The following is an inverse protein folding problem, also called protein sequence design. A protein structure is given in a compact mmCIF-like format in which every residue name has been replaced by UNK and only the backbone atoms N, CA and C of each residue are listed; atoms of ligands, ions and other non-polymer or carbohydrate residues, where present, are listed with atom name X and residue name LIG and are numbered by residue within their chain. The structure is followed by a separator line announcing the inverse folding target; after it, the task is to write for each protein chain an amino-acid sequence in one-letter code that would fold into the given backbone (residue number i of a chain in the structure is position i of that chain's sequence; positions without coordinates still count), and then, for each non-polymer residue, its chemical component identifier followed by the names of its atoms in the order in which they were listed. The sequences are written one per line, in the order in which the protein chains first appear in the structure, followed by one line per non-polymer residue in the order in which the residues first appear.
data_IF_082812371893
#
_entry.id   IF_082812371893
#
_cell.length_a   1.000
_cell.length_b   1.000
_cell.length_c   1.000
_cell.angle_alpha   90.00
_cell.angle_beta   90.00
_cell.angle_gamma   90.00
#
_symmetry.space_group_name_H-M   'P 1'
#
loop_
_entity.id
_entity.type
_entity.pdbx_description
1 polymer ?
#
# COMPACT_ATOMS: atom_id res chain seq x y z
N UNK A 1 -18.31 2.78 17.06
CA UNK A 1 -16.87 3.28 16.08
C UNK A 1 -16.37 2.23 14.88
N UNK A 2 -17.51 0.79 15.01
CA UNK A 2 -16.71 -0.29 14.03
C UNK A 2 -18.24 -0.17 13.53
N UNK A 3 -17.93 -0.38 12.19
CA UNK A 3 -18.96 -0.72 11.00
C UNK A 3 -18.53 -1.55 9.87
N UNK A 4 -19.39 -1.72 8.82
CA UNK A 4 -18.88 -3.35 7.85
C UNK A 4 -18.87 -1.72 7.14
N UNK A 5 -17.96 -2.03 6.15
CA UNK A 5 -17.87 -1.44 4.35
C UNK A 5 -18.64 -1.20 3.49
N UNK A 6 -18.84 -0.06 3.04
CA UNK A 6 -20.00 0.59 2.37
C UNK A 6 -20.06 -0.45 1.32
N UNK A 7 -18.87 -0.73 0.48
CA UNK A 7 -18.57 -1.55 -1.07
C UNK A 7 -17.76 -3.31 -0.08
N UNK A 8 -18.24 -4.48 -0.38
CA UNK A 8 -17.39 -5.11 -0.36
C UNK A 8 -16.64 -5.74 -1.45
N UNK A 9 -15.50 -6.35 -1.40
CA UNK A 9 -14.90 -7.11 -2.11
C UNK A 9 -14.61 -7.88 -1.96
N UNK A 10 -14.83 -9.01 -3.23
CA UNK A 10 -14.74 -10.74 -3.49
C UNK A 10 -13.10 -10.62 -3.28
N UNK A 11 -12.02 -11.23 -2.58
CA UNK A 11 -10.80 -11.04 -2.66
C UNK A 11 -9.85 -12.28 -3.39
N UNK A 12 -9.39 -11.53 -4.63
CA UNK A 12 -8.39 -12.54 -5.40
C UNK A 12 -7.38 -12.62 -4.65
N UNK A 13 -6.37 -13.38 -4.21
CA UNK A 13 -5.24 -13.32 -4.08
C UNK A 13 -4.11 -13.13 -4.77
N UNK A 14 -3.00 -12.61 -4.60
CA UNK A 14 -2.11 -11.78 -5.36
C UNK A 14 -3.14 -10.69 -6.49
N UNK A 15 -4.36 -10.41 -6.35
CA UNK A 15 -5.41 -9.27 -7.26
C UNK A 15 -5.63 -8.33 -6.83
N UNK A 16 -5.77 -7.52 -7.92
CA UNK A 16 -6.32 -6.02 -7.33
C UNK A 16 -6.97 -5.79 -6.51
N UNK A 17 -8.17 -6.67 -6.39
CA UNK A 17 -9.21 -6.92 -5.28
C UNK A 17 -8.58 -6.51 -3.78
N UNK A 18 -7.66 -7.22 -3.27
CA UNK A 18 -6.55 -7.14 -2.05
C UNK A 18 -6.80 -5.51 -1.49
N UNK A 19 -6.37 -4.58 -2.83
CA UNK A 19 -5.54 -3.42 -2.79
C UNK A 19 -7.35 -2.53 -2.97
N UNK A 20 -8.48 -2.97 -3.61
CA UNK A 20 -9.63 -2.44 -3.67
C UNK A 20 -10.19 -2.02 -2.21
N UNK A 21 -9.70 -3.70 -1.57
CA UNK A 21 -10.45 -3.67 -0.18
C UNK A 21 -10.33 -1.98 1.05
N UNK A 22 -8.63 -2.15 1.09
CA UNK A 22 -8.89 -0.92 1.81
C UNK A 22 -9.03 0.29 1.03
N UNK A 23 -8.85 0.48 -0.12
CA UNK A 23 -9.40 1.65 -0.78
C UNK A 23 -11.05 1.92 -0.17
N UNK A 24 -11.62 1.15 -0.62
CA UNK A 24 -12.64 1.36 0.07
C UNK A 24 -13.16 1.37 1.00
N UNK A 25 -12.37 0.44 2.55
CA UNK A 25 -12.31 1.23 3.91
C UNK A 25 -11.53 2.58 4.05
N UNK A 26 -10.67 2.87 3.17
CA UNK A 26 -10.43 4.29 3.44
C UNK A 26 -11.21 5.45 2.71
N UNK A 27 -12.25 5.15 1.62
CA UNK A 27 -13.26 6.36 1.64
C UNK A 27 -14.43 6.50 2.40
N UNK A 28 -14.41 5.07 3.19
CA UNK A 28 -15.76 5.49 4.12
C UNK A 28 -14.75 6.07 5.29
N UNK A 29 -13.62 5.68 5.89
CA UNK A 29 -13.01 6.29 6.75
C UNK A 29 -13.00 7.69 6.41
N UNK A 30 -12.68 8.02 5.44
CA UNK A 30 -12.31 9.42 4.95
C UNK A 30 -13.15 10.57 5.02
N UNK A 31 -14.47 9.85 4.33
CA UNK A 31 -15.68 11.17 4.27
C UNK A 31 -16.32 11.14 5.76
N UNK A 32 -16.81 9.66 6.48
CA UNK A 32 -17.26 9.63 7.58
C UNK A 32 -16.60 10.41 8.72
N UNK A 33 -15.39 10.47 8.94
CA UNK A 33 -15.12 11.55 10.03
C UNK A 33 -13.86 12.29 9.26
N UNK A 34 -13.56 13.56 9.63
CA UNK A 34 -11.83 14.27 9.67
C UNK A 34 -11.19 14.57 11.38
N UNK A 35 -11.99 13.17 12.31
CA UNK A 35 -11.07 13.80 13.89
C UNK A 35 -9.72 12.88 13.77
N UNK A 36 -9.64 11.58 13.05
CA UNK A 36 -8.49 10.75 13.31
C UNK A 36 -7.57 11.20 12.28
N UNK A 37 -6.20 10.56 12.73
CA UNK A 37 -5.14 10.69 12.70
C UNK A 37 -4.03 10.28 11.32
N UNK A 38 -4.58 8.62 11.50
CA UNK A 38 -3.53 7.56 10.80
C UNK A 38 -4.35 6.50 10.85
N UNK A 39 -4.05 6.13 9.46
CA UNK A 39 -4.87 4.85 8.75
C UNK A 39 -4.18 3.66 9.03
N UNK A 40 -4.49 2.39 9.67
CA UNK A 40 -3.44 1.53 9.67
C UNK A 40 -4.67 0.23 9.47
N UNK A 41 -3.96 -0.50 8.22
CA UNK A 41 -4.53 -1.65 7.70
C UNK A 41 -4.19 -3.24 8.35
N UNK A 42 -5.02 -4.24 8.31
CA UNK A 42 -4.72 -5.12 9.39
C UNK A 42 -5.17 -6.31 8.36
N UNK A 43 -5.48 -7.38 8.99
CA UNK A 43 -5.42 -8.82 8.39
C UNK A 43 -6.27 -9.65 9.26
N UNK A 44 -6.92 -10.79 8.87
CA UNK A 44 -7.45 -11.49 10.65
C UNK A 44 -6.79 -11.96 10.88
N UNK A 45 -5.33 -12.21 10.43
CA UNK A 45 -4.03 -12.75 11.23
C UNK A 45 -3.14 -11.79 12.08
N UNK A 46 -3.34 -10.77 12.47
CA UNK A 46 -3.06 -10.05 13.05
C UNK A 46 -3.21 -10.18 14.18
N UNK A 47 -1.85 -9.39 15.53
CA UNK A 47 -2.15 -9.64 16.61
C UNK A 47 -1.52 -8.47 16.93
N UNK A 48 -1.76 -7.37 18.08
CA UNK A 48 -0.92 -6.13 18.47
C UNK A 48 -0.09 -6.64 19.36
N UNK A 49 1.59 -5.86 18.94
CA UNK A 49 2.54 -6.04 19.95
C UNK A 49 2.42 -4.77 20.62
N UNK A 50 1.49 -3.98 20.87
CA UNK A 50 1.45 -2.81 21.56
C UNK A 50 0.12 -2.44 22.22
N UNK A 51 0.42 -1.71 23.04
CA UNK A 51 -1.26 -1.34 23.37
C UNK A 51 -1.25 0.20 22.90
N UNK A 52 -2.71 0.54 23.02
CA UNK A 52 -3.26 1.34 22.30
C UNK A 52 -2.63 2.81 22.88
N UNK A 53 -2.01 2.80 23.98
CA UNK A 53 -1.20 4.02 24.71
C UNK A 53 0.17 4.13 23.87
N UNK A 54 0.90 2.97 23.55
CA UNK A 54 2.16 2.76 23.00
C UNK A 54 1.64 3.38 21.67
N UNK A 55 1.10 2.55 21.17
CA UNK A 55 0.86 2.91 19.65
C UNK A 55 0.88 4.52 19.10
N UNK A 56 -0.04 5.01 19.70
CA UNK A 56 -0.61 6.62 19.93
C UNK A 56 0.86 7.37 19.93
N UNK A 57 2.08 7.14 21.61
CA UNK A 57 2.99 7.53 21.17
C UNK A 57 4.04 7.54 20.25
N UNK A 58 3.91 6.07 19.24
CA UNK A 58 4.97 5.93 18.40
C UNK A 58 3.93 6.45 17.12
N UNK A 59 3.10 6.71 16.97
CA UNK A 59 2.21 7.52 16.24
C UNK A 59 2.53 9.14 16.34
N UNK A 60 2.62 9.70 17.07
CA UNK A 60 3.22 10.78 17.33
C UNK A 60 4.41 11.07 17.44
N UNK A 61 5.56 10.50 17.29
CA UNK A 61 6.99 10.48 17.44
C UNK A 61 7.17 10.66 15.77
N UNK A 62 6.59 9.97 15.13
CA UNK A 62 6.18 9.94 13.30
C UNK A 62 6.10 11.96 12.69
N UNK A 63 5.94 12.62 13.58
CA UNK A 63 5.30 13.91 13.25
C UNK A 63 4.78 14.04 11.95
N UNK A 64 3.95 13.28 11.92
CA UNK A 64 3.23 13.87 9.97
C UNK A 64 3.87 12.73 9.49
N UNK A 65 4.71 12.03 9.07
CA UNK A 65 5.52 11.30 8.72
C UNK A 65 4.63 9.74 8.05
N UNK A 66 4.99 9.18 7.16
CA UNK A 66 4.29 7.88 7.50
C UNK A 66 5.51 6.95 7.26
N UNK A 67 4.66 5.88 7.55
CA UNK A 67 5.87 4.15 8.21
C UNK A 67 5.32 3.17 7.30
N UNK A 68 5.46 2.70 6.39
CA UNK A 68 5.42 1.51 5.29
C UNK A 68 7.11 1.00 4.50
N UNK A 69 7.21 -0.73 4.48
CA UNK A 69 7.98 -0.64 3.96
C UNK A 69 7.99 -0.73 2.39
N UNK A 70 9.38 0.46 1.93
CA UNK A 70 9.36 1.40 0.54
C UNK A 70 10.76 0.79 0.00
N UNK A 71 10.99 -0.21 -0.81
CA UNK A 71 12.45 0.13 -0.92
C UNK A 71 12.21 -0.41 -2.57
N UNK A 72 13.67 -0.29 -3.58
CA UNK A 72 14.09 -0.63 -4.59
C UNK A 72 13.71 -1.68 -4.93
N UNK A 73 12.91 -1.66 -5.87
CA UNK A 73 12.27 -2.80 -6.70
C UNK A 73 13.25 -3.91 -7.22
N UNK A 74 13.10 -5.19 -6.72
CA UNK A 74 14.15 -6.23 -6.47
C UNK A 74 13.81 -6.98 -8.06
N UNK A 75 15.03 -7.43 -8.89
CA UNK A 75 15.01 -7.90 -9.99
C UNK A 75 13.97 -9.10 -10.48
N UNK A 76 13.85 -9.76 -9.13
CA UNK A 76 12.95 -11.02 -9.36
C UNK A 76 11.04 -10.56 -8.81
N UNK A 77 10.96 -9.31 -8.63
CA UNK A 77 9.69 -8.81 -8.61
C UNK A 77 9.85 -8.15 -9.69
N UNK A 78 10.08 -7.53 -10.71
CA UNK A 78 10.02 -6.84 -12.35
C UNK A 78 9.16 -7.28 -12.61
N UNK A 79 8.68 -8.92 -12.94
CA UNK A 79 8.31 -9.27 -14.34
C UNK A 79 6.59 -9.19 -13.42
N UNK A 80 6.54 -8.87 -12.23
CA UNK A 80 5.02 -8.93 -11.60
C UNK A 80 4.84 -7.78 -12.01
N UNK A 81 5.34 -6.49 -12.67
CA UNK A 81 4.91 -5.36 -13.32
C UNK A 81 5.15 -4.99 -14.28
N UNK A 82 5.70 -6.19 -14.86
CA UNK A 82 5.63 -6.12 -16.94
C UNK A 82 5.02 -6.51 -17.52
N UNK A 83 4.09 -7.20 -17.56
CA UNK A 83 3.00 -7.60 -17.29
C UNK A 83 1.56 -7.60 -17.20
N UNK A 84 0.71 -7.80 -18.29
CA UNK A 84 -0.73 -8.00 -17.66
C UNK A 84 -1.64 -9.08 -17.41
N UNK A 85 -1.94 -9.00 -16.07
CA UNK A 85 -2.42 -10.13 -15.00
C UNK A 85 -4.07 -10.27 -15.12
N UNK A 86 -4.91 -11.52 -15.34
CA UNK A 86 -6.21 -11.66 -15.37
C UNK A 86 -6.30 -12.31 -14.06
N UNK A 87 -7.63 -12.59 -14.01
CA UNK A 87 -8.78 -13.22 -13.16
C UNK A 87 -9.03 -14.18 -14.07
N UNK A 88 -8.27 -15.75 -14.01
CA UNK A 88 -9.09 -16.46 -14.72
C UNK A 88 -9.26 -17.92 -13.56
N UNK A 89 -10.67 -18.34 -13.29
CA UNK A 89 -11.01 -19.11 -12.44
C UNK A 89 -10.86 -18.77 -11.21
N UNK A 90 -10.96 -17.54 -10.70
CA UNK A 90 -10.88 -17.19 -9.14
C UNK A 90 -9.10 -16.95 -8.97
N UNK A 91 -8.74 -17.40 -9.67
CA UNK A 91 -6.50 -17.58 -9.52
C UNK A 91 -6.14 -16.39 -10.60
N UNK A 92 -5.16 -15.46 -10.35
CA UNK A 92 -4.37 -14.80 -11.17
C UNK A 92 -3.66 -15.57 -12.03
N UNK A 93 -3.76 -14.93 -13.41
CA UNK A 93 -2.70 -15.49 -14.20
C UNK A 93 -2.47 -14.47 -15.38
N UNK A 94 -0.77 -14.70 -15.49
CA UNK A 94 -0.25 -14.02 -16.61
C UNK A 94 -0.03 -14.20 -17.79
N UNK A 95 -0.69 -12.59 -18.63
CA UNK A 95 -0.79 -12.81 -19.90
C UNK A 95 0.34 -12.76 -20.84
N UNK A 96 0.19 -12.94 -22.25
CA UNK A 96 1.30 -12.46 -23.04
C UNK A 96 1.97 -11.09 -23.19
N UNK A 97 1.15 -10.23 -23.04
CA UNK A 97 0.56 -8.75 -23.18
C UNK A 97 1.64 -7.85 -22.19
N UNK A 98 2.32 -7.13 -22.93
CA UNK A 98 3.56 -6.29 -21.90
C UNK A 98 3.32 -5.02 -21.63
N UNK A 99 3.20 -4.85 -20.68
CA UNK A 99 2.06 -3.27 -19.99
C UNK A 99 3.01 -2.23 -20.72
N UNK A 100 2.98 -0.91 -20.43
CA UNK A 100 3.26 0.02 -20.89
C UNK A 100 3.90 0.85 -19.67
N UNK A 101 4.96 1.40 -19.55
CA UNK A 101 5.74 2.10 -18.86
C UNK A 101 4.79 2.80 -17.45
N UNK A 102 5.31 2.91 -16.33
CA UNK A 102 4.05 3.27 -15.34
C UNK A 102 3.72 5.08 -15.73
N UNK A 103 2.85 5.00 -15.37
CA UNK A 103 2.34 6.93 -15.55
C UNK A 103 3.69 7.46 -14.57
N UNK A 104 3.88 9.00 -15.58
CA UNK A 104 4.76 9.71 -15.07
C UNK A 104 6.12 9.44 -15.06
N UNK A 105 6.66 8.24 -15.21
CA UNK A 105 7.70 8.00 -15.31
C UNK A 105 8.48 8.01 -13.77
N UNK A 106 7.53 6.92 -12.71
CA UNK A 106 7.64 6.77 -11.67
C UNK A 106 8.78 5.67 -11.35
N UNK A 107 9.50 5.86 -10.23
CA UNK A 107 10.10 4.53 -10.21
C UNK A 107 9.43 4.07 -9.07
N UNK A 108 8.64 2.60 -9.71
CA UNK A 108 8.04 1.74 -8.49
C UNK A 108 9.32 1.37 -8.15
N UNK A 109 8.21 1.09 -6.39
CA UNK A 109 9.28 0.44 -5.39
C UNK A 109 8.26 -0.86 -5.19
N UNK A 110 9.29 -1.87 -3.94
CA UNK A 110 8.79 -2.31 -3.44
C UNK A 110 8.34 -2.31 -2.08
N UNK A 111 7.46 -3.20 -1.76
CA UNK A 111 6.89 -3.34 0.17
C UNK A 111 6.09 -4.30 0.24
N UNK A 112 5.10 -3.51 1.14
CA UNK A 112 4.46 -4.97 1.65
C UNK A 112 2.82 -4.00 2.10
N UNK A 113 1.89 -5.20 1.72
CA UNK A 113 0.17 -4.71 1.87
C UNK A 113 -0.08 -3.97 3.32
N UNK A 114 0.76 -4.14 4.24
CA UNK A 114 0.01 -3.11 5.73
C UNK A 114 1.05 -1.73 5.56
N UNK A 115 0.46 -0.99 5.86
CA UNK A 115 0.78 0.68 5.82
C UNK A 115 0.48 1.41 7.42
N UNK A 116 0.99 1.91 7.47
CA UNK A 116 0.56 3.58 8.52
C UNK A 116 0.71 4.40 8.23
N UNK A 117 -0.47 5.53 7.34
CA UNK A 117 -0.28 6.27 6.84
C UNK A 117 -1.34 7.80 7.80
N UNK A 118 -0.97 8.87 7.48
CA UNK A 118 -1.63 9.90 7.70
C UNK A 118 -2.74 10.05 7.26
N UNK A 119 -4.07 10.68 7.48
CA UNK A 119 -5.39 10.95 7.13
C UNK A 119 -4.78 11.99 5.97
N UNK A 120 -3.80 12.64 5.54
CA UNK A 120 -3.55 13.61 4.02
C UNK A 120 -2.89 12.44 3.15
N UNK A 121 -2.46 11.55 3.66
CA UNK A 121 -1.90 10.48 2.74
C UNK A 121 -3.11 10.10 1.76
N UNK A 122 -4.16 9.35 3.21
CA UNK A 122 -5.83 8.45 2.62
C UNK A 122 -6.01 9.52 1.45
N UNK A 123 -6.13 10.89 1.62
CA UNK A 123 -6.96 12.25 0.93
C UNK A 123 -6.30 12.25 -0.62
N UNK A 124 -4.63 12.30 -0.51
CA UNK A 124 -3.85 11.97 -1.92
C UNK A 124 -4.61 10.74 -2.31
N UNK A 125 -4.57 9.51 -1.72
CA UNK A 125 -5.04 8.56 -2.51
C UNK A 125 -6.17 8.50 -2.85
N UNK A 126 -6.90 9.16 -2.31
CA UNK A 126 -8.41 9.23 -2.99
C UNK A 126 -8.85 10.38 -4.35
N UNK A 127 -7.98 11.46 -4.12
CA UNK A 127 -8.11 12.69 -5.05
C UNK A 127 -6.74 13.12 -5.96
N UNK A 128 -5.83 12.66 -5.78
CA UNK A 128 -4.51 13.10 -6.38
C UNK A 128 -5.18 12.28 -7.57
N UNK A 129 -5.17 12.52 -8.69
CA UNK A 129 -4.86 12.33 -10.61
C UNK A 129 -3.91 11.33 -10.90
N UNK A 130 -2.75 11.82 -10.62
CA UNK A 130 -1.53 10.92 -10.74
C UNK A 130 -1.67 9.88 -9.87
N UNK A 131 -2.18 10.03 -8.57
CA UNK A 131 -2.23 8.54 -7.96
C UNK A 131 -3.97 7.53 -8.54
N UNK A 132 -4.60 8.43 -9.45
CA UNK A 132 -6.03 7.55 -10.09
C UNK A 132 -5.24 6.74 -11.32
N UNK A 133 -4.06 7.46 -12.36
CA UNK A 133 -3.51 7.03 -12.83
C UNK A 133 -2.71 6.07 -12.37
N UNK A 134 -2.01 6.10 -11.37
CA UNK A 134 -1.22 4.61 -11.08
C UNK A 134 -2.09 3.43 -10.29
N UNK A 135 -3.26 4.16 -9.85
CA UNK A 135 -4.55 2.92 -9.67
C UNK A 135 -4.65 2.01 -11.11
N UNK A 136 -5.40 3.12 -12.41
CA UNK A 136 -5.43 2.51 -12.96
C UNK A 136 -4.28 1.34 -13.92
N UNK A 137 -2.83 2.06 -13.79
CA UNK A 137 -2.23 1.09 -14.46
C UNK A 137 -1.67 0.06 -13.83
N UNK A 138 -1.78 -0.04 -12.17
CA UNK A 138 -1.77 -0.94 -11.05
C UNK A 138 -2.93 -2.31 -11.46
N UNK A 139 -3.94 -2.02 -11.26
CA UNK A 139 -5.50 -3.10 -11.50
C UNK A 139 -4.68 -4.30 -12.42
N UNK A 140 -4.26 -4.50 -13.18
CA UNK A 140 -4.07 -6.02 -13.87
C UNK A 140 -2.40 -5.93 -13.98
N UNK A 141 -1.57 -5.95 -12.70
CA UNK A 141 -0.44 -6.38 -12.09
C UNK A 141 -0.73 -7.38 -11.34
N UNK A 142 0.66 -8.30 -11.00
CA UNK A 142 0.49 -9.39 -9.64
C UNK A 142 0.72 -8.90 -8.81
N UNK A 143 0.15 -8.77 -7.12
CA UNK A 143 0.39 -8.60 -6.23
C UNK A 143 1.10 -7.21 -6.16
N UNK A 144 -0.32 -6.23 -6.69
CA UNK A 144 0.15 -5.03 -6.68
C UNK A 144 -0.13 -4.19 -5.30
N UNK A 145 -0.51 -4.61 -4.20
CA UNK A 145 -0.25 -3.99 -2.98
C UNK A 145 1.12 -4.57 -2.22
N UNK A 146 2.08 -4.94 -2.81
CA UNK A 146 3.20 -5.32 -2.44
C UNK A 146 3.88 -4.07 -3.16
N UNK A 147 3.55 -2.99 -3.90
CA UNK A 147 4.16 -2.34 -4.88
C UNK A 147 3.48 -0.95 -5.03
N UNK A 148 1.84 -0.44 -4.75
CA UNK A 148 1.40 0.17 -4.97
C UNK A 148 1.23 1.19 -4.02
N UNK A 149 1.62 0.94 -2.68
CA UNK A 149 1.70 1.66 -1.69
C UNK A 149 3.14 2.55 -1.07
N UNK A 150 4.11 1.57 -1.51
CA UNK A 150 5.30 1.98 -1.15
C UNK A 150 5.70 2.54 -2.64
N UNK A 151 4.92 2.65 -3.54
CA UNK A 151 5.36 3.49 -4.72
C UNK A 151 4.90 5.31 -4.76
N UNK A 152 3.67 5.17 -4.03
CA UNK A 152 2.68 6.66 -3.76
C UNK A 152 3.55 6.78 -2.86
N UNK A 153 3.58 6.52 -1.46
CA UNK A 153 5.10 6.89 -0.52
C UNK A 153 6.41 7.93 -0.82
N UNK A 154 6.60 7.33 -2.41
CA UNK A 154 7.64 8.60 -2.95
C UNK A 154 7.34 9.41 -3.88
N UNK A 155 6.20 9.69 -3.90
CA UNK A 155 5.77 10.48 -4.75
C UNK A 155 5.41 12.02 -4.01
N UNK A 156 6.11 13.46 -4.98
CA UNK A 156 6.22 14.63 -4.55
C UNK A 156 4.64 15.02 -4.17
N UNK A 157 4.77 15.88 -2.91
CA UNK A 157 3.76 16.15 -2.63
C UNK A 157 2.67 15.48 -2.24
N UNK A 158 2.85 14.10 -2.25
CA UNK A 158 2.05 13.35 -1.46
C UNK A 158 1.95 13.78 0.59
N UNK A 159 1.03 14.03 1.28
CA UNK A 159 1.25 14.33 2.88
C UNK A 159 2.09 12.64 3.25
N UNK A 160 3.18 13.23 4.20
CA UNK A 160 4.23 12.05 5.22
C UNK A 160 4.76 11.57 4.41
N UNK A 161 5.17 11.78 2.74
CA UNK A 161 5.98 10.92 1.74
C UNK A 161 6.78 11.06 1.97
N UNK A 162 7.93 10.47 1.67
CA UNK A 162 9.48 10.83 0.90
C UNK A 162 9.99 11.01 0.14
N UNK A 163 11.33 11.38 -0.30
CA UNK A 163 12.26 11.30 -1.71
C UNK A 163 12.39 10.29 -1.99
N UNK A 164 12.38 9.80 -3.67
CA UNK A 164 12.31 8.77 -4.23
C UNK A 164 13.80 8.08 -4.21
N UNK A 165 14.85 9.04 -3.55
CA UNK A 165 16.06 8.33 -3.60
C UNK A 165 16.06 7.10 -2.63
N UNK A 166 17.06 6.11 -2.83
CA UNK A 166 17.50 5.10 -2.38
C UNK A 166 18.05 5.00 -0.63
N UNK A 167 18.66 6.33 -0.46
CA UNK A 167 18.48 7.03 1.12
C UNK A 167 17.15 7.33 1.81
N UNK A 168 16.32 7.38 1.57
CA UNK A 168 15.50 7.16 2.19
C UNK A 168 14.47 5.34 1.81
N UNK A 169 15.23 4.63 1.60
CA UNK A 169 14.45 3.63 1.35
C UNK A 169 14.03 2.94 2.97
N UNK A 170 12.99 2.00 3.08
CA UNK A 170 12.83 1.42 4.48
C UNK A 170 12.19 0.39 4.16
N UNK A 171 12.46 -0.49 5.10
CA UNK A 171 12.84 -1.96 4.70
C UNK A 171 11.80 -2.07 6.33
N UNK A 172 11.52 -3.54 6.10
CA UNK A 172 10.15 -4.30 6.65
C UNK A 172 10.32 -4.37 8.10
N UNK A 173 11.56 -4.18 8.76
CA UNK A 173 12.33 -4.08 9.96
C UNK A 173 12.29 -2.64 10.78
N UNK A 174 12.65 -1.49 9.55
CA UNK A 174 12.74 -0.23 9.95
C UNK A 174 11.19 0.30 9.75
N UNK A 175 9.99 0.01 9.31
CA UNK A 175 8.89 0.05 9.21
C UNK A 175 7.88 0.00 10.57
N UNK A 176 7.19 0.36 10.75
CA UNK A 176 6.20 0.59 12.40
C UNK A 176 4.98 -0.09 11.92
N UNK A 177 5.11 -1.08 10.92
CA UNK A 177 3.44 -0.94 9.87
C UNK A 177 3.55 -2.76 10.72
N UNK A 178 4.33 -3.42 10.16
CA UNK A 178 4.21 -4.76 10.47
C UNK A 178 5.81 -5.74 10.84
N UNK A 179 5.53 -6.56 11.97
CA UNK A 179 6.73 -7.54 12.18
C UNK A 179 6.29 -9.23 11.69
N UNK A 180 7.05 -9.58 10.51
CA UNK A 180 6.88 -10.58 10.26
C UNK A 180 8.77 -11.35 9.84
N UNK A 181 8.79 -12.50 10.38
CA UNK A 181 9.42 -13.77 10.18
C UNK A 181 9.39 -14.74 9.04
N UNK A 182 10.17 -14.31 8.14
CA UNK A 182 10.79 -15.01 6.73
C UNK A 182 11.31 -16.23 6.76
N UNK A 183 11.12 -17.61 6.64
CA UNK A 183 11.73 -18.42 6.76
C UNK A 183 13.48 -18.66 6.31
N UNK A 184 13.35 -17.73 5.15
CA UNK A 184 14.89 -17.36 4.13
C UNK A 184 15.65 -16.69 4.61
N UNK A 185 15.28 -15.69 6.35
CA UNK A 185 16.21 -14.67 6.44
C UNK A 185 16.85 -15.22 7.92
N UNK A 186 16.47 -16.89 8.26
CA UNK A 186 16.84 -17.35 9.20
C UNK A 186 18.16 -18.00 9.29
#
# INVERSE_FOLDING_TARGET
NVFMVSEAVSVVYAGWSRVQADLNCMADLYYGSAKWKYFINLCGQDFPLKTNLEMVRMLQSLKGSNSLESESLPAEKQKRISYVYNVINGQIKRTRISKKPPPFNLPIKSGSAYIVVTRGYVRSVLEDSRIEELIKWFKDTYSPDEHFWATIQRISGVPGSSWPNRKYDQTDISAVARLVKWQSHE
#
